data_IF_897267640643
#
_entry.id   IF_897267640643
#
_cell.length_a   1.000
_cell.length_b   1.000
_cell.length_c   1.000
_cell.angle_alpha   90.00
_cell.angle_beta   90.00
_cell.angle_gamma   90.00
#
_symmetry.space_group_name_H-M   'P 1'
#
loop_
_entity.id
_entity.type
_entity.pdbx_description
1 polymer ?
#
# COMPACT_ATOMS: atom_id res chain seq x y z
N UNK A 1 19.29 -47.48 -17.40
CA UNK A 1 19.86 -46.58 -17.90
C UNK A 1 19.72 -45.47 -16.89
N UNK A 2 20.66 -45.05 -15.88
CA UNK A 2 20.36 -44.54 -15.06
C UNK A 2 20.83 -42.96 -15.18
N UNK A 3 19.59 -41.74 -15.48
CA UNK A 3 20.25 -40.89 -15.40
C UNK A 3 19.72 -40.09 -14.11
N UNK A 4 20.79 -39.95 -12.92
CA UNK A 4 20.88 -39.06 -12.61
C UNK A 4 21.35 -37.31 -12.94
N UNK A 5 20.01 -36.65 -13.13
CA UNK A 5 20.13 -35.23 -13.22
C UNK A 5 20.47 -34.10 -12.03
N UNK A 6 21.64 -34.76 -11.33
CA UNK A 6 22.76 -34.47 -10.70
C UNK A 6 22.58 -32.42 -11.54
N UNK A 7 22.13 -31.63 -10.88
CA UNK A 7 21.95 -30.38 -10.46
C UNK A 7 20.93 -29.28 -11.13
N UNK A 8 19.95 -29.54 -9.98
CA UNK A 8 19.08 -27.88 -9.69
C UNK A 8 19.36 -27.45 -8.91
N UNK A 9 20.58 -26.31 -9.25
CA UNK A 9 20.97 -25.28 -8.25
C UNK A 9 20.16 -24.84 -7.80
N UNK A 10 19.08 -24.73 -7.02
CA UNK A 10 18.51 -24.08 -6.06
C UNK A 10 18.81 -22.52 -6.06
N UNK A 11 18.78 -22.08 -6.90
CA UNK A 11 18.91 -20.49 -6.62
C UNK A 11 17.85 -19.52 -5.63
N UNK A 12 18.78 -19.05 -5.06
CA UNK A 12 17.83 -17.97 -4.67
C UNK A 12 16.41 -17.30 -4.81
N UNK A 13 16.45 -17.08 -6.61
CA UNK A 13 15.21 -16.68 -7.38
C UNK A 13 14.34 -17.44 -6.92
N UNK A 14 14.98 -19.02 -7.57
CA UNK A 14 13.51 -20.02 -7.70
C UNK A 14 12.83 -20.42 -6.61
N UNK A 15 13.79 -20.49 -5.11
CA UNK A 15 13.28 -20.18 -3.98
C UNK A 15 12.51 -19.05 -3.57
N UNK A 16 12.46 -17.70 -3.91
CA UNK A 16 11.64 -16.89 -4.11
C UNK A 16 10.75 -16.89 -4.53
N UNK A 17 10.57 -17.30 -5.80
CA UNK A 17 9.79 -16.98 -7.18
C UNK A 17 8.94 -18.74 -6.48
N UNK A 18 9.19 -19.63 -6.01
CA UNK A 18 8.13 -20.38 -5.88
C UNK A 18 7.77 -20.36 -3.99
N UNK A 19 8.10 -20.14 -2.83
CA UNK A 19 8.00 -19.42 -2.08
C UNK A 19 7.05 -18.31 -1.66
N UNK A 20 7.16 -17.27 -2.48
CA UNK A 20 6.92 -15.85 -2.46
C UNK A 20 4.93 -16.11 -2.16
N UNK A 21 4.57 -15.30 -1.12
CA UNK A 21 3.62 -14.91 -0.40
C UNK A 21 3.14 -13.32 -0.25
N UNK A 22 1.83 -13.30 0.04
CA UNK A 22 1.73 -11.71 0.39
C UNK A 22 1.80 -11.83 2.04
N UNK A 23 2.65 -10.63 2.10
CA UNK A 23 2.52 -9.84 4.22
C UNK A 23 1.63 -9.32 3.81
N UNK A 24 0.11 -9.60 3.69
CA UNK A 24 -1.09 -8.43 4.02
C UNK A 24 -0.93 -7.31 3.99
N UNK A 25 0.17 -6.69 3.70
CA UNK A 25 0.42 -4.96 3.48
C UNK A 25 0.31 -4.84 2.43
N UNK A 26 -0.89 -5.28 1.73
CA UNK A 26 -1.14 -4.58 0.10
C UNK A 26 -1.99 -2.93 0.02
N UNK A 27 -1.35 -2.19 -0.44
CA UNK A 27 -1.59 -0.92 -0.17
C UNK A 27 -1.44 -0.10 -2.35
N UNK A 28 -2.02 0.93 -2.40
CA UNK A 28 -0.88 1.94 -3.31
C UNK A 28 -2.59 2.16 -4.71
N UNK A 29 -3.69 1.40 -4.56
CA UNK A 29 -4.62 1.79 -5.28
C UNK A 29 -5.21 3.09 -5.59
N UNK A 30 -5.20 3.89 -5.08
CA UNK A 30 -5.68 5.34 -4.98
C UNK A 30 -4.58 6.62 -4.80
N UNK A 31 -3.37 5.99 -5.46
CA UNK A 31 -1.80 6.68 -5.12
C UNK A 31 -2.59 8.22 -5.26
N UNK A 32 -2.05 8.99 -4.40
CA UNK A 32 -1.88 10.65 -4.31
C UNK A 32 -1.37 11.32 -5.85
N UNK A 33 -1.81 12.34 -6.34
CA UNK A 33 -1.35 12.63 -7.90
C UNK A 33 -1.90 12.25 -9.20
N UNK A 34 -2.24 10.82 -8.96
CA UNK A 34 -3.28 9.83 -10.07
C UNK A 34 -4.63 9.36 -9.88
N UNK A 35 -5.17 9.42 -8.92
CA UNK A 35 -6.51 9.40 -7.71
C UNK A 35 -7.24 10.25 -6.91
N UNK A 36 -6.33 10.85 -6.20
CA UNK A 36 -6.47 11.59 -4.75
C UNK A 36 -5.30 12.80 -5.40
N UNK A 37 -6.00 14.07 -5.09
CA UNK A 37 -4.78 15.06 -4.37
C UNK A 37 -4.15 14.97 -2.88
N UNK A 38 -3.15 16.04 -2.75
CA UNK A 38 -2.81 16.09 -1.76
C UNK A 38 -3.64 16.18 -0.22
N UNK A 39 -5.01 16.00 -0.31
CA UNK A 39 -6.11 16.61 0.67
C UNK A 39 -6.43 15.75 0.76
N UNK A 40 -6.70 14.06 0.10
CA UNK A 40 -7.06 12.94 -0.40
C UNK A 40 -8.30 13.23 -0.97
N UNK A 41 -8.56 14.34 -1.94
CA UNK A 41 -9.88 14.62 -2.50
C UNK A 41 -10.08 13.61 -3.78
N UNK A 42 -10.92 13.16 -4.30
CA UNK A 42 -11.15 12.73 -5.53
C UNK A 42 -11.14 13.15 -6.67
N UNK A 43 -9.85 13.30 -7.53
CA UNK A 43 -9.58 14.37 -8.37
C UNK A 43 -11.07 14.31 -9.53
N UNK A 44 -11.55 15.42 -10.07
CA UNK A 44 -12.69 15.75 -10.45
C UNK A 44 -14.14 15.50 -9.78
N UNK A 45 -14.45 14.93 -8.53
CA UNK A 45 -15.19 14.51 -7.68
C UNK A 45 -15.70 15.58 -6.49
N UNK A 46 -16.71 16.04 -6.07
CA UNK A 46 -16.92 16.98 -5.17
C UNK A 46 -17.36 16.02 -3.87
N UNK A 47 -16.91 16.59 -2.66
CA UNK A 47 -16.90 16.56 -1.62
C UNK A 47 -16.63 14.58 -1.43
N UNK A 48 -16.11 14.20 -2.01
CA UNK A 48 -15.40 12.63 -1.88
C UNK A 48 -13.81 12.60 -1.60
N UNK A 49 -13.44 11.47 -0.73
CA UNK A 49 -12.06 11.37 -0.33
C UNK A 49 -12.13 10.21 0.02
N UNK A 50 -10.57 9.69 -0.04
CA UNK A 50 -10.08 8.30 0.17
C UNK A 50 -8.81 8.49 1.53
N UNK A 51 -9.61 7.62 1.92
CA UNK A 51 -7.69 7.62 3.53
C UNK A 51 -7.92 6.42 3.75
N UNK A 52 -6.98 5.83 3.08
CA UNK A 52 -6.48 4.74 4.04
C UNK A 52 -5.29 4.26 3.16
N UNK A 53 -4.86 2.82 3.27
CA UNK A 53 -3.69 2.77 2.31
C UNK A 53 -3.50 2.14 1.13
N UNK A 54 -4.67 2.78 0.72
CA UNK A 54 -4.42 2.77 -0.83
C UNK A 54 -3.85 3.91 -2.08
N UNK A 55 -3.37 4.75 -0.77
CA UNK A 55 -2.90 6.35 -1.00
C UNK A 55 -1.47 6.41 -1.18
N UNK A 56 -0.73 5.39 -0.49
CA UNK A 56 0.35 4.93 -0.36
C UNK A 56 1.26 4.33 -1.53
N UNK A 57 2.24 5.45 -1.56
CA UNK A 57 3.08 4.97 -3.02
C UNK A 57 4.35 3.67 -2.14
N UNK A 58 4.64 3.60 -1.25
CA UNK A 58 5.50 2.76 -0.25
C UNK A 58 4.21 2.31 0.81
N UNK A 59 4.95 0.93 1.80
CA UNK A 59 4.58 0.60 2.46
C UNK A 59 5.35 1.74 3.38
N UNK A 60 4.66 2.25 4.72
CA UNK A 60 5.02 2.75 5.55
C UNK A 60 5.37 1.71 6.77
N UNK A 61 6.67 1.69 7.03
CA UNK A 61 7.86 1.02 8.01
C UNK A 61 7.42 -0.72 7.61
N UNK A 62 7.44 -1.90 8.92
CA UNK A 62 7.59 -2.86 8.59
C UNK A 62 5.80 -3.21 8.92
N UNK A 63 4.71 -3.28 9.78
CA UNK A 63 3.93 -2.99 9.87
C UNK A 63 3.03 -1.67 10.03
N UNK A 64 2.53 -1.33 8.77
CA UNK A 64 1.92 -0.09 8.77
C UNK A 64 0.24 0.40 9.19
N UNK A 65 0.00 -0.91 9.95
CA UNK A 65 -1.13 -0.56 10.99
C UNK A 65 -1.48 0.77 11.65
N UNK A 66 -0.57 1.16 12.07
CA UNK A 66 -0.33 2.74 13.21
C UNK A 66 -0.53 3.44 12.34
N UNK A 67 0.49 3.35 11.38
CA UNK A 67 0.34 4.85 10.29
C UNK A 67 -1.16 4.75 9.74
N UNK A 68 -1.88 3.85 9.20
CA UNK A 68 -2.99 3.90 8.51
C UNK A 68 -3.84 4.63 10.14
N UNK A 69 -3.84 3.95 11.16
CA UNK A 69 -4.50 4.90 11.98
C UNK A 69 -4.62 5.88 12.38
N UNK A 70 -3.45 6.39 12.17
CA UNK A 70 -2.96 7.83 12.26
C UNK A 70 -3.31 8.75 11.69
N UNK A 71 -3.46 7.90 10.32
CA UNK A 71 -3.45 8.90 8.72
C UNK A 71 -5.39 8.69 9.09
N UNK A 72 -6.00 8.33 9.41
CA UNK A 72 -7.40 8.51 9.60
C UNK A 72 -7.52 9.28 10.89
N UNK A 73 -7.16 9.19 11.83
CA UNK A 73 -7.30 10.63 12.70
C UNK A 73 -6.98 11.58 12.42
N UNK A 74 -5.27 12.24 11.54
CA UNK A 74 -4.91 13.33 11.47
C UNK A 74 -5.67 13.97 10.47
N UNK A 75 -6.34 12.95 9.13
CA UNK A 75 -7.46 13.45 8.34
C UNK A 75 -8.44 14.17 8.95
N UNK A 76 -9.00 13.38 9.61
CA UNK A 76 -10.34 13.16 10.29
C UNK A 76 -10.21 15.12 11.02
N UNK A 77 -9.41 15.12 11.99
CA UNK A 77 -8.84 16.70 12.40
C UNK A 77 -8.79 17.94 11.44
N UNK A 78 -8.25 17.38 10.18
CA UNK A 78 -8.26 18.06 9.61
C UNK A 78 -9.49 18.41 8.57
N UNK A 79 -10.19 17.76 8.09
CA UNK A 79 -11.72 18.08 7.48
C UNK A 79 -12.65 18.79 9.06
N UNK A 80 -12.94 18.61 10.23
CA UNK A 80 -13.14 19.28 10.91
C UNK A 80 -12.55 21.02 10.96
N UNK A 81 -10.90 21.05 10.86
CA UNK A 81 -10.99 22.49 10.85
C UNK A 81 -11.21 23.07 9.51
N UNK A 82 -11.15 22.31 8.40
CA UNK A 82 -11.57 23.11 7.33
C UNK A 82 -13.16 23.44 7.07
N UNK A 83 -14.28 22.98 8.33
CA UNK A 83 -15.74 23.22 8.14
C UNK A 83 -15.53 24.90 8.71
N UNK A 84 -15.04 25.09 9.58
CA UNK A 84 -14.96 25.90 10.45
C UNK A 84 -14.28 27.57 10.10
N UNK A 85 -13.87 27.70 8.79
CA UNK A 85 -13.07 28.31 8.06
C UNK A 85 -13.97 28.22 6.52
#
# INVERSE_FOLDING_TARGET
MCMWTTDQRLTLEHFCNDTVMTFWHRHGSCRIGRVVDRDYRVIGVAGLRVIDSSTFHFTPGTNPQATVMMLGRAMGVRILKDRHF
#
